data_IF_690782471769
#
_entry.id   IF_690782471769
#
_cell.length_a   1.000
_cell.length_b   1.000
_cell.length_c   1.000
_cell.angle_alpha   90.00
_cell.angle_beta   90.00
_cell.angle_gamma   90.00
#
_symmetry.space_group_name_H-M   'P 1'
#
loop_
_entity.id
_entity.type
_entity.pdbx_description
1 polymer ?
#
# COMPACT_ATOMS: atom_id res chain seq x y z
N UNK A 1 4.92 5.80 -19.75
CA UNK A 1 5.19 6.47 -18.27
C UNK A 1 6.29 5.35 -16.99
N UNK A 2 7.09 6.29 -17.05
CA UNK A 2 8.24 5.31 -15.60
C UNK A 2 7.49 4.79 -14.76
N UNK A 3 6.81 3.26 -14.59
CA UNK A 3 6.80 2.44 -13.45
C UNK A 3 7.41 2.67 -12.27
N UNK A 4 8.55 3.28 -12.46
CA UNK A 4 9.38 3.21 -10.82
C UNK A 4 8.55 3.76 -9.74
N UNK A 5 9.38 2.94 -8.81
CA UNK A 5 8.19 3.40 -7.44
C UNK A 5 8.78 4.27 -6.94
N UNK A 6 8.36 5.56 -7.19
CA UNK A 6 9.17 6.38 -6.39
C UNK A 6 8.84 6.64 -4.92
N UNK A 7 9.84 6.65 -4.29
CA UNK A 7 9.97 6.78 -2.72
C UNK A 7 8.95 7.74 -2.25
N UNK A 8 8.33 8.01 -1.46
CA UNK A 8 7.36 9.00 -0.97
C UNK A 8 8.11 9.70 -0.07
N UNK A 9 8.73 11.01 -0.84
CA UNK A 9 9.24 12.27 -0.70
C UNK A 9 8.01 13.08 0.32
N UNK A 10 7.89 13.43 1.64
CA UNK A 10 6.83 13.82 2.32
C UNK A 10 7.14 15.68 2.19
N UNK A 11 8.58 15.41 2.23
CA UNK A 11 8.31 17.47 1.36
C UNK A 11 7.67 17.75 0.44
N UNK A 12 8.51 17.13 -1.17
CA UNK A 12 7.68 17.25 -2.02
C UNK A 12 6.00 16.92 -2.46
N UNK A 13 5.22 15.90 -1.23
CA UNK A 13 4.19 15.75 -1.48
C UNK A 13 3.38 17.10 -0.58
N UNK A 14 4.15 17.96 0.45
CA UNK A 14 4.04 18.76 1.54
C UNK A 14 3.78 20.22 0.21
N UNK A 15 4.63 20.40 -0.47
CA UNK A 15 5.17 21.57 -1.59
C UNK A 15 4.13 21.38 -2.47
N UNK A 16 3.71 20.45 -3.32
CA UNK A 16 2.56 19.74 -4.33
C UNK A 16 1.36 20.39 -3.63
N UNK A 17 0.94 19.78 -2.51
CA UNK A 17 -0.48 20.48 -1.96
C UNK A 17 -0.65 21.79 -0.83
N UNK A 18 0.64 22.43 -1.00
CA UNK A 18 0.68 23.50 -0.78
C UNK A 18 0.42 24.80 -2.04
N UNK A 19 1.21 24.42 -2.84
CA UNK A 19 0.87 25.06 -4.55
C UNK A 19 -0.55 25.16 -5.05
N UNK A 20 -1.25 23.40 -4.97
CA UNK A 20 -3.17 23.37 -4.84
C UNK A 20 -3.59 24.44 -4.27
N UNK A 21 -3.42 24.28 -3.03
CA UNK A 21 -4.42 25.10 -2.02
C UNK A 21 -3.89 26.40 -2.40
N UNK A 22 -2.66 26.82 -2.56
CA UNK A 22 -2.62 28.28 -2.61
C UNK A 22 -3.12 28.87 -4.20
N UNK A 23 -3.15 28.01 -5.11
CA UNK A 23 -3.94 27.84 -6.28
C UNK A 23 -5.15 28.47 -6.52
N UNK A 24 -6.30 27.29 -5.13
CA UNK A 24 -7.01 27.31 -4.89
C UNK A 24 -7.87 28.70 -4.04
N UNK A 25 -7.01 28.79 -3.00
CA UNK A 25 -7.18 30.31 -2.56
C UNK A 25 -6.79 31.30 -3.21
N UNK A 26 -6.05 31.84 -4.14
CA UNK A 26 -6.03 32.49 -4.95
C UNK A 26 -7.05 32.70 -5.85
N UNK A 27 -7.51 31.58 -6.28
CA UNK A 27 -8.44 32.20 -7.28
C UNK A 27 -10.04 32.42 -6.99
N UNK A 28 -10.36 31.61 -5.65
CA UNK A 28 -11.08 32.28 -4.57
C UNK A 28 -11.05 33.97 -4.27
N UNK A 29 -9.55 34.18 -3.38
CA UNK A 29 -9.63 35.87 -2.97
C UNK A 29 -9.86 36.19 -4.60
N UNK A 30 -9.25 35.90 -5.81
CA UNK A 30 -9.77 36.61 -7.21
C UNK A 30 -11.20 37.17 -7.04
N UNK A 31 -11.44 36.12 -7.24
CA UNK A 31 -13.27 36.18 -7.27
C UNK A 31 -14.05 36.87 -6.58
N UNK A 32 -13.55 36.70 -5.57
CA UNK A 32 -14.38 37.76 -4.36
C UNK A 32 -13.71 39.01 -4.42
N UNK A 33 -12.72 39.48 -5.16
CA UNK A 33 -12.17 40.76 -5.69
C UNK A 33 -12.85 41.03 -6.55
N UNK A 34 -13.18 40.31 -7.87
CA UNK A 34 -14.28 40.87 -8.71
C UNK A 34 -15.49 40.96 -8.11
N UNK A 35 -16.13 40.38 -7.11
CA UNK A 35 -17.67 40.50 -7.17
C UNK A 35 -17.83 41.59 -6.42
N UNK A 36 -16.16 41.91 -5.43
CA UNK A 36 -16.41 43.40 -4.62
C UNK A 36 -16.56 44.52 -5.21
N UNK A 37 -15.69 44.79 -6.73
CA UNK A 37 -15.80 45.47 -7.37
C UNK A 37 -17.03 45.99 -8.07
N UNK A 38 -17.39 44.84 -8.51
CA UNK A 38 -18.62 44.79 -9.60
C UNK A 38 -19.94 44.93 -8.97
N UNK A 39 -20.23 44.90 -7.34
CA UNK A 39 -20.94 44.93 -6.30
C UNK A 39 -21.06 46.46 -5.85
N UNK A 40 -19.97 46.95 -5.36
CA UNK A 40 -19.73 48.25 -4.75
C UNK A 40 -18.81 48.93 -5.39
N UNK A 41 -18.79 49.33 -6.75
CA UNK A 41 -17.86 49.80 -7.71
C UNK A 41 -16.31 50.54 -7.17
N UNK A 42 -15.80 51.73 -6.90
CA UNK A 42 -15.29 52.01 -6.28
C UNK A 42 -14.76 52.14 -5.03
N UNK A 43 -15.62 51.92 -4.20
CA UNK A 43 -15.62 51.65 -2.94
C UNK A 43 -15.52 50.22 -2.61
N UNK A 44 -15.29 49.17 -3.53
CA UNK A 44 -15.33 47.57 -3.41
C UNK A 44 -13.63 47.69 -3.09
N UNK A 45 -12.94 48.63 -3.39
CA UNK A 45 -11.81 48.07 -3.34
C UNK A 45 -11.16 48.21 -2.02
N UNK A 46 -11.54 49.16 -1.17
CA UNK A 46 -11.22 49.22 0.40
C UNK A 46 -11.86 48.55 1.00
N UNK A 47 -12.99 48.32 0.98
CA UNK A 47 -13.91 47.10 1.56
C UNK A 47 -13.35 45.65 1.61
N UNK A 48 -12.86 44.95 0.15
CA UNK A 48 -12.44 43.89 0.12
C UNK A 48 -11.10 43.60 0.95
N UNK A 49 -10.18 44.68 1.33
CA UNK A 49 -9.26 44.78 1.80
C UNK A 49 -9.60 44.85 3.30
N UNK A 50 -10.31 45.59 3.74
CA UNK A 50 -10.38 45.93 5.08
C UNK A 50 -11.53 44.35 5.58
N UNK A 51 -12.10 44.01 5.07
CA UNK A 51 -12.75 42.66 5.35
C UNK A 51 -11.51 41.52 4.73
N UNK A 52 -10.51 41.10 4.34
CA UNK A 52 -9.13 40.45 4.27
C UNK A 52 -8.56 40.60 5.36
N UNK A 53 -8.42 42.19 5.71
CA UNK A 53 -7.45 41.89 7.35
C UNK A 53 -7.94 41.73 8.23
N UNK A 54 -9.62 42.14 8.40
CA UNK A 54 -10.23 41.70 9.53
C UNK A 54 -10.49 40.03 9.80
N UNK A 55 -10.78 39.34 8.41
CA UNK A 55 -10.80 38.05 8.57
C UNK A 55 -9.41 37.15 8.83
N UNK A 56 -8.24 37.76 8.48
CA UNK A 56 -6.78 36.97 9.29
C UNK A 56 -6.34 37.66 10.48
N UNK A 57 -7.04 38.80 10.98
CA UNK A 57 -6.34 38.83 12.11
C UNK A 57 -8.14 38.00 13.54
N UNK A 58 -9.13 38.20 12.49
CA UNK A 58 -10.17 36.92 13.26
C UNK A 58 -9.71 35.60 13.32
N UNK A 59 -8.98 35.20 12.38
CA UNK A 59 -8.51 33.82 12.36
C UNK A 59 -7.17 33.42 13.23
N UNK A 60 -6.48 34.42 13.15
CA UNK A 60 -5.13 34.55 14.45
C UNK A 60 -5.49 34.83 15.64
N UNK A 61 -6.76 35.03 15.85
CA UNK A 61 -7.07 35.59 17.26
C UNK A 61 -7.84 34.29 17.78
N UNK A 62 -8.24 33.45 16.86
CA UNK A 62 -8.97 31.98 17.65
C UNK A 62 -8.61 31.40 18.21
N UNK A 63 -9.25 31.40 19.52
CA UNK A 63 -8.71 30.38 20.38
C UNK A 63 -8.85 28.77 20.50
N UNK A 64 -7.85 28.12 20.64
CA UNK A 64 -7.80 26.44 20.86
C UNK A 64 -9.20 26.21 21.57
N UNK A 65 -8.77 26.74 23.34
CA UNK A 65 -9.53 26.15 24.15
C UNK A 65 -11.57 26.73 23.88
N UNK A 66 -11.52 27.35 22.82
CA UNK A 66 -13.23 27.56 23.11
C UNK A 66 -14.04 26.64 22.07
N UNK A 67 -13.03 26.74 21.04
CA UNK A 67 -13.67 25.62 19.65
C UNK A 67 -13.28 24.26 20.45
N UNK A 68 -12.35 23.86 21.32
CA UNK A 68 -12.35 22.44 21.85
C UNK A 68 -13.18 22.51 22.68
N UNK A 69 -13.40 23.10 23.46
CA UNK A 69 -15.22 23.43 24.57
C UNK A 69 -16.25 22.78 23.86
N UNK A 70 -16.56 24.13 22.67
CA UNK A 70 -17.42 23.90 21.82
C UNK A 70 -17.36 21.74 21.35
N UNK A 71 -15.96 21.38 20.54
CA UNK A 71 -16.13 20.73 19.97
C UNK A 71 -16.67 19.17 21.10
N UNK A 72 -16.02 19.31 22.03
CA UNK A 72 -16.52 18.34 23.62
C UNK A 72 -18.02 18.28 23.76
N UNK A 73 -18.68 19.57 23.54
CA UNK A 73 -20.38 19.34 23.68
C UNK A 73 -21.07 18.82 22.79
N UNK A 74 -20.05 18.80 21.22
CA UNK A 74 -20.75 18.47 20.18
C UNK A 74 -20.71 17.16 20.30
N UNK A 75 -19.42 16.42 20.71
CA UNK A 75 -19.51 15.08 20.90
C UNK A 75 -20.22 14.27 21.73
N UNK A 76 -20.30 14.87 22.72
CA UNK A 76 -21.59 14.77 23.99
C UNK A 76 -22.74 14.66 23.84
N UNK A 77 -22.88 15.81 22.26
CA UNK A 77 -24.52 15.76 22.53
C UNK A 77 -24.64 14.23 21.05
N UNK A 78 -23.85 14.17 19.79
CA UNK A 78 -23.84 13.16 19.62
C UNK A 78 -23.92 11.98 19.88
N UNK A 79 -22.99 11.54 20.69
CA UNK A 79 -22.92 10.16 21.21
C UNK A 79 -23.93 9.79 22.07
N UNK A 80 -24.91 10.78 22.68
CA UNK A 80 -26.37 10.28 23.19
C UNK A 80 -27.42 10.35 22.28
N UNK A 81 -27.00 10.34 21.15
CA UNK A 81 -28.35 10.11 20.09
C UNK A 81 -28.59 8.73 19.86
N UNK A 82 -29.36 8.34 20.21
CA UNK A 82 -29.52 6.71 20.08
C UNK A 82 -29.65 5.92 18.42
N UNK A 83 -29.54 7.37 17.50
CA UNK A 83 -29.68 7.21 16.13
C UNK A 83 -28.11 6.45 16.04
N UNK A 84 -26.93 6.90 16.40
CA UNK A 84 -25.31 5.86 16.24
C UNK A 84 -25.91 4.57 16.84
N UNK A 85 -26.37 4.19 17.87
CA UNK A 85 -26.58 2.74 18.34
C UNK A 85 -27.19 1.80 17.30
N UNK A 86 -28.34 2.18 16.65
CA UNK A 86 -28.58 1.64 15.40
C UNK A 86 -27.96 1.18 14.28
N UNK A 87 -26.99 2.25 13.71
CA UNK A 87 -26.02 1.63 13.19
C UNK A 87 -24.87 0.82 13.22
N UNK A 88 -24.41 0.72 14.91
CA UNK A 88 -23.59 -0.09 15.51
C UNK A 88 -24.15 -1.62 15.00
N UNK A 89 -25.65 -1.46 15.58
CA UNK A 89 -25.81 -2.97 15.67
C UNK A 89 -26.44 -3.07 14.12
N UNK A 90 -26.39 -2.68 13.19
CA UNK A 90 -26.46 -3.18 12.20
C UNK A 90 -25.14 -3.75 11.40
N UNK A 91 -24.19 -2.47 11.90
CA UNK A 91 -22.64 -3.43 11.78
C UNK A 91 -22.27 -4.77 12.13
N UNK A 92 -22.67 -4.69 13.12
CA UNK A 92 -22.53 -6.47 14.18
C UNK A 92 -23.23 -7.38 13.32
N UNK A 93 -24.98 -7.07 12.93
CA UNK A 93 -25.34 -7.71 11.96
C UNK A 93 -24.72 -8.10 10.42
N UNK A 94 -24.26 -7.01 10.00
CA UNK A 94 -23.26 -7.45 8.61
C UNK A 94 -22.04 -8.06 8.83
N UNK A 95 -21.84 -8.03 9.82
CA UNK A 95 -20.68 -8.72 10.14
C UNK A 95 -20.51 -10.29 10.59
N UNK A 96 -21.94 -10.67 10.88
CA UNK A 96 -22.51 -12.17 10.53
C UNK A 96 -22.77 -12.65 9.46
N UNK A 97 -22.80 -11.59 8.45
CA UNK A 97 -22.68 -12.32 7.54
C UNK A 97 -21.62 -13.07 6.70
N UNK A 98 -20.66 -12.18 7.18
CA UNK A 98 -19.11 -13.22 6.81
C UNK A 98 -19.30 -14.32 7.18
N UNK A 99 -20.09 -15.02 8.05
CA UNK A 99 -20.22 -16.60 8.68
C UNK A 99 -20.85 -17.01 7.13
N UNK A 100 -21.22 -16.67 6.81
CA UNK A 100 -22.10 -17.21 5.25
C UNK A 100 -21.11 -17.12 3.70
N UNK A 101 -19.51 -16.88 4.20
CA UNK A 101 -19.03 -16.47 3.44
C UNK A 101 -17.87 -17.69 3.08
N UNK A 102 -18.22 -18.36 3.87
CA UNK A 102 -16.41 -19.79 4.54
C UNK A 102 -17.09 -20.85 3.80
N UNK A 103 -18.25 -21.17 3.17
CA UNK A 103 -18.44 -22.43 2.11
C UNK A 103 -18.69 -22.23 0.76
N UNK A 104 -18.13 -20.84 0.46
CA UNK A 104 -17.97 -20.42 -1.25
C UNK A 104 -16.81 -20.52 -1.77
N UNK A 105 -15.80 -20.78 -1.24
CA UNK A 105 -14.72 -20.56 -1.83
C UNK A 105 -13.42 -21.87 -1.43
N UNK A 106 -13.13 -22.74 -2.40
CA UNK A 106 -11.97 -23.95 -1.93
C UNK A 106 -11.06 -23.31 -1.59
N UNK A 107 -10.31 -22.21 -2.12
CA UNK A 107 -9.15 -21.81 -1.85
C UNK A 107 -9.16 -20.98 -0.37
N UNK A 108 -8.08 -21.33 0.41
CA UNK A 108 -8.32 -20.69 1.30
C UNK A 108 -7.43 -19.38 1.53
N UNK A 109 -6.45 -19.40 0.28
CA UNK A 109 -6.08 -18.14 -0.12
C UNK A 109 -6.78 -17.28 -0.29
N UNK A 110 -7.98 -17.01 -1.34
CA UNK A 110 -8.69 -15.87 -1.17
C UNK A 110 -9.50 -16.03 -0.72
N UNK A 111 -10.07 -16.57 0.50
CA UNK A 111 -10.35 -16.04 1.78
C UNK A 111 -9.90 -15.04 2.23
N UNK A 112 -8.35 -14.89 2.31
CA UNK A 112 -8.27 -13.66 3.56
C UNK A 112 -8.64 -12.40 2.70
N UNK A 113 -8.11 -12.58 1.18
CA UNK A 113 -8.63 -10.91 0.70
C UNK A 113 -10.23 -10.69 0.39
N UNK A 114 -10.92 -11.74 0.64
CA UNK A 114 -12.38 -11.62 0.46
C UNK A 114 -12.77 -11.17 1.28
N UNK A 115 -12.06 -12.05 3.12
CA UNK A 115 -12.70 -11.30 4.16
C UNK A 115 -12.12 -10.13 4.18
N UNK A 116 -11.12 -9.85 3.83
CA UNK A 116 -10.42 -8.42 4.49
C UNK A 116 -11.34 -7.42 3.53
N UNK A 117 -11.43 -7.68 2.45
CA UNK A 117 -12.18 -6.51 1.45
C UNK A 117 -13.47 -6.75 1.87
N UNK A 118 -14.54 -8.05 2.28
CA UNK A 118 -15.53 -7.62 2.32
C UNK A 118 -15.52 -6.71 4.13
N UNK A 119 -15.21 -6.75 5.23
CA UNK A 119 -14.63 -6.35 6.41
C UNK A 119 -14.38 -4.44 5.91
N UNK A 120 -14.12 -4.10 4.91
CA UNK A 120 -13.26 -2.66 4.79
C UNK A 120 -14.70 -2.39 3.90
N UNK A 121 -15.05 -3.23 2.66
CA UNK A 121 -16.27 -2.68 2.33
C UNK A 121 -17.27 -2.30 3.08
N UNK A 122 -18.00 -3.23 4.37
CA UNK A 122 -18.47 -3.14 5.15
C UNK A 122 -18.64 -2.09 6.06
N UNK A 123 -17.43 -1.56 6.61
CA UNK A 123 -17.11 -0.50 7.40
C UNK A 123 -17.26 1.18 6.79
N UNK A 124 -17.00 0.94 5.36
CA UNK A 124 -16.72 1.78 4.24
C UNK A 124 -18.48 2.52 4.17
N UNK A 125 -19.10 1.35 3.83
CA UNK A 125 -20.30 1.21 2.99
C UNK A 125 -21.90 1.92 4.42
N UNK A 126 -21.09 1.37 5.88
CA UNK A 126 -22.04 1.78 6.96
C UNK A 126 -21.86 2.86 7.79
N UNK A 127 -20.31 3.44 7.50
CA UNK A 127 -19.82 4.51 8.15
C UNK A 127 -20.01 6.13 7.27
N UNK A 128 -20.18 5.80 6.28
CA UNK A 128 -20.70 6.80 4.97
C UNK A 128 -22.01 7.12 5.34
N UNK A 129 -23.04 6.58 5.14
CA UNK A 129 -24.25 7.25 5.49
C UNK A 129 -24.18 7.85 7.32
N UNK A 130 -23.69 7.62 8.05
CA UNK A 130 -23.78 7.38 9.28
C UNK A 130 -23.34 9.05 9.85
N UNK A 131 -21.93 9.23 9.17
CA UNK A 131 -20.95 10.68 9.20
C UNK A 131 -21.96 11.71 8.11
N UNK A 132 -22.19 11.29 7.19
CA UNK A 132 -23.03 11.99 6.59
C UNK A 132 -24.73 12.57 7.03
N UNK A 133 -25.44 11.99 7.36
CA UNK A 133 -26.64 12.25 8.23
C UNK A 133 -26.42 12.94 9.47
N UNK A 134 -25.18 12.69 10.41
CA UNK A 134 -24.86 13.51 11.55
C UNK A 134 -24.69 14.34 10.59
N UNK A 135 -23.46 14.73 10.04
CA UNK A 135 -23.34 16.05 9.40
C UNK A 135 -24.56 17.32 9.10
N UNK A 136 -25.23 16.39 7.71
CA UNK A 136 -26.60 17.10 7.65
C UNK A 136 -27.80 17.56 8.36
N UNK A 137 -27.97 16.78 9.57
CA UNK A 137 -29.45 16.81 10.94
C UNK A 137 -28.21 17.81 12.05
N UNK A 138 -27.27 17.88 12.02
CA UNK A 138 -26.20 18.40 12.97
C UNK A 138 -26.33 20.44 13.30
N UNK A 139 -26.60 20.47 12.64
CA UNK A 139 -26.74 22.04 12.63
C UNK A 139 -27.87 22.62 12.52
N UNK A 140 -29.20 22.13 11.12
CA UNK A 140 -30.49 22.30 11.53
C UNK A 140 -31.21 22.02 12.43
N UNK A 141 -30.67 20.94 13.42
CA UNK A 141 -31.42 20.63 14.70
C UNK A 141 -31.18 21.57 15.60
N UNK A 142 -29.74 22.12 16.17
CA UNK A 142 -29.90 23.43 16.37
C UNK A 142 -30.47 24.39 16.28
N UNK A 143 -30.69 24.96 15.04
CA UNK A 143 -31.47 26.12 14.92
C UNK A 143 -33.14 25.72 15.64
N UNK A 144 -33.32 24.34 15.40
CA UNK A 144 -34.94 23.98 15.46
C UNK A 144 -35.01 24.11 16.97
N UNK A 145 -33.93 23.80 17.94
CA UNK A 145 -33.96 23.51 19.19
C UNK A 145 -33.59 24.84 20.07
N UNK A 146 -33.31 25.90 19.01
CA UNK A 146 -33.37 27.45 19.46
C UNK A 146 -31.59 27.01 20.01
N UNK A 147 -30.91 26.25 20.57
CA UNK A 147 -29.71 26.21 20.87
C UNK A 147 -28.48 27.22 20.39
N UNK A 148 -28.90 27.46 19.38
CA UNK A 148 -27.37 28.29 18.75
C UNK A 148 -27.86 29.46 19.38
N UNK A 149 -29.27 30.09 19.59
CA UNK A 149 -29.22 31.61 19.97
C UNK A 149 -28.58 32.04 21.28
N UNK A 150 -28.43 30.91 22.20
CA UNK A 150 -27.95 31.15 23.68
C UNK A 150 -26.23 30.73 23.43
N UNK A 151 -26.09 30.35 22.25
CA UNK A 151 -24.05 30.23 22.20
C UNK A 151 -23.61 31.64 21.48
N UNK A 152 -24.51 32.12 20.91
CA UNK A 152 -24.03 33.22 20.29
C UNK A 152 -24.43 34.50 21.33
N UNK A 153 -24.97 34.42 21.92
CA UNK A 153 -25.10 35.61 23.30
C UNK A 153 -23.26 35.57 24.15
N UNK A 154 -22.54 34.40 23.94
CA UNK A 154 -21.47 33.93 24.97
C UNK A 154 -20.81 34.62 23.47
N UNK A 155 -19.14 35.49 23.98
CA UNK A 155 -18.16 36.23 23.20
C UNK A 155 -17.39 34.70 22.59
N UNK A 156 -18.39 34.14 21.53
CA UNK A 156 -17.58 33.17 20.86
C UNK A 156 -17.74 33.76 19.44
N UNK A 157 -16.78 33.40 18.21
CA UNK A 157 -16.61 34.30 16.83
C UNK A 157 -17.06 33.22 16.17
N UNK A 158 -18.30 33.52 14.78
CA UNK A 158 -18.82 32.58 14.33
C UNK A 158 -18.42 31.67 13.59
N UNK A 159 -16.89 31.76 13.10
CA UNK A 159 -16.15 30.70 12.76
C UNK A 159 -15.41 29.94 13.82
N UNK A 160 -15.48 30.23 14.84
CA UNK A 160 -15.15 29.21 15.81
C UNK A 160 -16.55 28.17 16.66
N UNK A 161 -17.29 28.68 16.50
CA UNK A 161 -18.71 27.82 16.14
C UNK A 161 -18.82 26.31 15.33
N UNK A 162 -18.56 27.06 13.92
CA UNK A 162 -18.57 26.20 12.76
C UNK A 162 -17.45 25.19 12.68
N UNK A 163 -16.13 25.62 13.59
CA UNK A 163 -14.46 24.98 13.45
C UNK A 163 -15.07 23.88 14.40
N UNK A 164 -15.69 24.20 16.08
CA UNK A 164 -15.95 23.62 16.63
C UNK A 164 -17.30 22.06 16.77
N UNK A 165 -18.23 22.49 15.82
CA UNK A 165 -18.90 21.61 15.28
C UNK A 165 -18.32 20.33 14.25
N UNK A 166 -17.61 21.08 13.09
CA UNK A 166 -16.83 20.36 12.29
C UNK A 166 -15.69 19.58 12.90
N UNK A 167 -14.85 19.81 13.98
CA UNK A 167 -14.20 18.88 14.79
C UNK A 167 -15.34 18.12 15.53
N UNK A 168 -16.00 18.24 16.13
CA UNK A 168 -17.06 17.48 16.93
C UNK A 168 -16.94 16.39 16.51
N UNK A 169 -18.17 16.50 15.14
CA UNK A 169 -18.48 15.49 13.99
C UNK A 169 -17.22 14.68 13.56
N UNK A 170 -15.84 15.57 13.35
CA UNK A 170 -14.93 14.26 12.71
C UNK A 170 -14.50 13.41 13.60
N UNK A 171 -14.44 14.05 15.16
CA UNK A 171 -14.36 13.09 16.46
C UNK A 171 -14.86 11.78 16.15
N UNK A 172 -16.48 12.73 16.56
CA UNK A 172 -17.35 11.28 16.70
C UNK A 172 -17.34 10.28 15.28
N UNK A 173 -17.46 10.79 14.62
CA UNK A 173 -16.40 9.24 13.07
C UNK A 173 -15.76 8.90 13.04
N UNK A 174 -14.32 9.17 13.38
CA UNK A 174 -13.48 9.02 13.83
C UNK A 174 -13.57 7.48 14.94
N UNK A 175 -14.36 8.15 16.08
CA UNK A 175 -14.13 7.19 16.77
C UNK A 175 -15.52 6.09 16.75
N UNK A 176 -16.22 6.18 15.42
CA UNK A 176 -17.03 5.21 15.24
C UNK A 176 -16.42 4.11 14.31
N UNK A 177 -15.35 4.94 13.22
CA UNK A 177 -14.34 3.87 12.62
C UNK A 177 -13.27 3.08 13.26
N UNK A 178 -12.94 3.99 14.58
CA UNK A 178 -12.03 3.30 15.25
C UNK A 178 -12.61 2.01 16.09
N UNK A 179 -13.80 2.26 16.65
CA UNK A 179 -14.69 1.00 17.13
C UNK A 179 -15.09 -0.04 16.27
N UNK A 180 -15.47 0.57 14.68
CA UNK A 180 -15.81 -0.45 13.49
C UNK A 180 -14.70 -1.25 13.21
N UNK A 181 -13.22 -0.53 13.31
CA UNK A 181 -12.18 -0.90 12.71
C UNK A 181 -11.91 -1.83 13.74
N UNK A 182 -11.90 -1.69 14.93
CA UNK A 182 -11.25 -2.43 16.21
C UNK A 182 -12.24 -3.76 16.26
N UNK A 183 -13.23 -3.73 15.69
CA UNK A 183 -14.30 -5.11 16.15
C UNK A 183 -14.20 -5.45 14.59
N UNK A 184 -13.96 -5.24 13.58
CA UNK A 184 -13.46 -5.55 12.38
C UNK A 184 -12.53 -6.66 12.62
N UNK A 185 -10.85 -5.94 12.75
CA UNK A 185 -9.50 -6.15 13.12
C UNK A 185 -9.84 -8.20 13.89
N UNK A 186 -10.51 -7.87 15.25
CA UNK A 186 -10.60 -9.02 16.11
C UNK A 186 -11.24 -9.90 15.28
N UNK A 187 -12.33 -9.43 14.66
CA UNK A 187 -12.86 -10.65 13.95
C UNK A 187 -12.36 -11.31 12.91
N UNK A 188 -11.88 -10.89 11.92
CA UNK A 188 -10.61 -11.06 11.36
C UNK A 188 -9.92 -11.97 11.30
N UNK A 189 -8.93 -11.37 12.23
CA UNK A 189 -8.11 -12.43 13.28
C UNK A 189 -8.49 -13.78 13.99
N UNK A 190 -9.95 -13.81 14.51
CA UNK A 190 -11.02 -15.22 15.18
C UNK A 190 -10.94 -15.56 14.41
N UNK A 191 -11.62 -15.18 12.66
CA UNK A 191 -12.03 -15.96 11.86
C UNK A 191 -10.92 -17.23 10.97
N UNK A 192 -9.76 -16.99 11.05
CA UNK A 192 -8.68 -17.18 10.10
C UNK A 192 -7.49 -17.93 10.86
N UNK A 193 -7.19 -19.22 9.80
CA UNK A 193 -6.57 -20.21 10.48
C UNK A 193 -5.32 -19.75 10.94
N UNK A 194 -4.28 -20.15 11.57
CA UNK A 194 -3.74 -19.94 12.24
C UNK A 194 -1.88 -19.17 11.23
N UNK A 195 -2.02 -20.18 10.03
CA UNK A 195 -0.92 -20.34 8.57
C UNK A 195 -1.32 -18.65 7.99
N UNK A 196 -2.44 -18.86 8.19
CA UNK A 196 -2.53 -17.17 7.13
C UNK A 196 -2.09 -16.15 7.78
N UNK A 197 -2.34 -16.01 9.28
CA UNK A 197 -2.16 -15.16 10.63
C UNK A 197 -0.51 -14.34 9.96
N UNK A 198 0.28 -14.93 9.61
CA UNK A 198 1.53 -14.62 9.45
C UNK A 198 1.75 -13.40 8.20
N UNK A 199 0.51 -13.32 7.30
CA UNK A 199 -0.03 -12.47 6.17
C UNK A 199 -0.56 -11.04 6.14
N UNK A 200 -0.81 -11.01 7.62
CA UNK A 200 -1.47 -9.62 7.84
C UNK A 200 -0.69 -8.52 8.34
N UNK A 201 0.45 -9.22 8.06
CA UNK A 201 1.94 -7.94 8.46
C UNK A 201 1.63 -7.50 6.76
N UNK A 202 2.06 -5.85 6.97
CA UNK A 202 2.17 -5.30 5.56
C UNK A 202 3.80 -5.38 5.26
N UNK A 203 3.84 -5.84 3.86
CA UNK A 203 5.24 -6.15 3.56
C UNK A 203 6.07 -4.49 3.02
N UNK A 204 6.96 -4.31 3.58
CA UNK A 204 7.98 -3.75 3.09
C UNK A 204 8.92 -4.31 2.16
N UNK A 205 8.77 -4.35 1.52
CA UNK A 205 9.44 -4.44 -0.13
C UNK A 205 10.97 -3.87 -0.34
N UNK A 206 11.88 -4.93 -0.61
CA UNK A 206 12.84 -4.03 -1.02
C UNK A 206 13.45 -4.58 -2.12
N UNK A 207 13.30 -3.70 -3.03
CA UNK A 207 13.20 -3.44 -4.92
C UNK A 207 14.37 -3.18 -5.62
N UNK A 208 14.81 -4.24 -5.84
CA UNK A 208 16.02 -4.16 -6.92
C UNK A 208 16.25 -3.30 -8.15
N UNK A 209 17.11 -2.91 -8.97
CA UNK A 209 17.30 -2.31 -10.49
C UNK A 209 17.39 -3.58 -10.90
N UNK A 210 16.50 -3.31 -12.47
CA UNK A 210 15.97 -4.79 -13.16
C UNK A 210 16.71 -4.07 -14.38
N UNK A 211 17.40 -5.40 -14.82
CA UNK A 211 18.04 -5.88 -16.89
C UNK A 211 18.08 -7.05 -16.64
N UNK A 212 17.97 -6.95 -18.23
CA UNK A 212 17.77 -8.04 -18.62
C UNK A 212 18.93 -8.56 -19.82
N UNK A 213 19.47 -9.68 -19.72
CA UNK A 213 20.39 -10.03 -21.00
C UNK A 213 19.35 -10.91 -22.18
N UNK A 214 20.41 -10.78 -23.21
CA UNK A 214 19.71 -10.77 -25.01
C UNK A 214 20.11 -12.93 -24.09
N UNK A 215 19.66 -13.46 -25.79
CA UNK A 215 19.60 -15.07 -25.64
C UNK A 215 21.36 -15.64 -25.68
N UNK A 216 22.44 -14.62 -25.37
CA UNK A 216 23.76 -14.65 -25.49
C UNK A 216 23.95 -14.83 -24.25
N UNK A 217 23.77 -14.20 -23.02
CA UNK A 217 23.48 -14.64 -21.76
C UNK A 217 24.63 -13.05 -21.28
N UNK A 218 24.76 -11.96 -22.47
CA UNK A 218 25.52 -11.00 -22.02
C UNK A 218 24.43 -9.73 -21.34
N UNK A 219 24.87 -9.00 -20.28
CA UNK A 219 24.63 -7.71 -19.44
C UNK A 219 24.51 -6.97 -20.32
N UNK A 220 23.50 -6.36 -20.58
CA UNK A 220 23.84 -5.47 -21.74
C UNK A 220 24.02 -4.12 -20.96
N UNK A 221 25.12 -2.98 -21.22
CA UNK A 221 25.50 -1.84 -21.40
C UNK A 221 24.75 -0.64 -21.76
N UNK A 222 23.47 -0.78 -21.30
CA UNK A 222 23.04 0.93 -21.50
C UNK A 222 22.61 1.63 -22.66
N UNK A 223 23.06 0.91 -23.81
CA UNK A 223 23.62 1.83 -25.33
C UNK A 223 22.74 0.65 -25.91
N UNK A 224 22.92 -0.33 -26.03
CA UNK A 224 22.40 -1.67 -27.01
C UNK A 224 21.01 -1.82 -27.41
N UNK A 225 20.19 -1.43 -28.91
CA UNK A 225 19.02 -1.53 -28.60
C UNK A 225 18.64 -2.81 -28.99
N UNK A 226 19.36 -3.68 -29.10
CA UNK A 226 18.94 -5.13 -28.70
C UNK A 226 18.49 -5.88 -27.27
N UNK A 227 18.70 -4.65 -26.18
CA UNK A 227 18.87 -4.79 -24.77
C UNK A 227 17.40 -5.17 -23.99
N UNK A 228 16.32 -4.71 -25.24
CA UNK A 228 14.92 -4.73 -25.06
C UNK A 228 14.42 -5.73 -24.82
N UNK A 229 14.20 -6.28 -23.32
CA UNK A 229 13.67 -7.49 -22.85
C UNK A 229 12.40 -8.02 -24.53
N UNK A 230 11.96 -9.42 -24.41
CA UNK A 230 11.16 -9.69 -25.52
C UNK A 230 9.85 -9.39 -25.20
N UNK A 231 8.84 -8.94 -25.96
CA UNK A 231 7.23 -8.55 -25.94
C UNK A 231 6.73 -10.23 -26.36
N UNK A 232 5.29 -10.46 -25.92
CA UNK A 232 4.63 -12.01 -26.48
C UNK A 232 3.88 -10.87 -26.94
N UNK A 233 3.59 -10.01 -27.59
CA UNK A 233 2.64 -8.77 -28.00
C UNK A 233 1.05 -8.34 -27.35
N UNK A 234 1.96 -7.68 -25.89
CA UNK A 234 1.26 -7.21 -24.91
C UNK A 234 1.26 -5.33 -25.73
N UNK A 235 0.44 -5.04 -25.15
CA UNK A 235 0.23 -3.57 -25.51
C UNK A 235 0.29 -2.73 -24.65
N UNK A 236 0.60 -3.50 -23.75
CA UNK A 236 1.30 -2.88 -22.02
C UNK A 236 2.67 -3.23 -21.93
N UNK A 237 4.10 -2.73 -22.44
CA UNK A 237 5.14 -3.56 -21.93
C UNK A 237 5.53 -3.45 -20.29
N UNK A 238 4.23 -3.47 -19.45
CA UNK A 238 5.21 -3.48 -17.86
C UNK A 238 5.85 -4.57 -17.48
N UNK A 239 5.99 -5.29 -18.23
CA UNK A 239 6.32 -6.76 -18.17
C UNK A 239 7.58 -6.94 -19.51
N UNK A 240 8.57 -7.39 -18.99
CA UNK A 240 9.47 -7.57 -20.36
C UNK A 240 9.84 -8.97 -20.52
N UNK A 241 10.16 -9.77 -21.17
CA UNK A 241 9.94 -11.61 -20.74
C UNK A 241 11.37 -12.12 -21.35
N UNK A 242 11.74 -13.40 -20.72
CA UNK A 242 12.99 -13.98 -21.13
C UNK A 242 12.61 -15.53 -21.59
N UNK A 243 13.48 -15.77 -22.47
CA UNK A 243 13.63 -16.82 -23.51
C UNK A 243 13.81 -18.36 -22.44
N UNK A 244 13.18 -19.13 -22.16
CA UNK A 244 13.47 -20.37 -21.44
C UNK A 244 14.07 -21.31 -22.52
N UNK A 245 15.27 -22.24 -21.60
CA UNK A 245 15.81 -23.10 -22.66
C UNK A 245 17.83 -22.05 -22.85
N UNK A 246 17.62 -20.90 -22.86
CA UNK A 246 18.42 -19.76 -23.47
C UNK A 246 19.30 -19.59 -22.36
N UNK A 247 21.05 -18.93 -22.71
CA UNK A 247 21.09 -18.21 -21.69
C UNK A 247 20.25 -16.65 -21.28
N UNK A 248 19.64 -16.61 -21.82
CA UNK A 248 18.70 -15.65 -21.30
C UNK A 248 18.34 -15.42 -19.74
N UNK A 249 18.85 -14.43 -19.22
CA UNK A 249 18.65 -14.06 -17.82
C UNK A 249 18.34 -12.76 -17.52
N UNK A 250 17.49 -12.58 -16.52
CA UNK A 250 17.42 -11.08 -15.99
C UNK A 250 17.42 -10.97 -14.58
N UNK A 251 18.27 -9.68 -14.62
CA UNK A 251 19.22 -9.29 -12.93
C UNK A 251 18.57 -8.31 -12.65
N UNK A 252 18.45 -8.71 -11.08
CA UNK A 252 17.65 -7.88 -10.18
C UNK A 252 19.15 -6.87 -9.17
N UNK A 253 19.82 -6.07 -9.37
CA UNK A 253 20.60 -5.18 -8.29
C UNK A 253 20.06 -4.93 -7.14
N UNK A 254 19.99 -5.34 -6.10
CA UNK A 254 20.11 -4.93 -4.93
C UNK A 254 21.16 -4.48 -3.94
N UNK A 255 21.18 -2.60 -3.70
CA UNK A 255 22.11 -1.93 -3.00
C UNK A 255 21.80 -1.81 -1.86
N UNK A 256 23.42 -1.84 -0.97
CA UNK A 256 22.83 -1.84 0.72
C UNK A 256 21.51 -2.04 1.26
N UNK A 257 21.68 -3.59 0.74
CA UNK A 257 20.92 -4.24 1.81
C UNK A 257 21.35 -4.06 3.51
N UNK A 258 20.47 -4.13 4.57
CA UNK A 258 20.77 -3.85 5.82
C UNK A 258 20.66 -5.17 6.33
N UNK A 259 22.13 -6.07 5.81
CA UNK A 259 22.06 -7.28 6.66
C UNK A 259 22.03 -7.80 8.57
N UNK A 260 22.40 -6.47 9.04
CA UNK A 260 22.13 -6.51 10.25
C UNK A 260 20.71 -6.64 11.15
N UNK A 261 19.76 -5.93 10.15
CA UNK A 261 18.18 -6.51 10.45
C UNK A 261 17.70 -7.71 10.07
N UNK A 262 18.82 -8.48 8.73
CA UNK A 262 18.15 -9.51 8.33
C UNK A 262 18.89 -10.61 9.25
N UNK A 263 19.73 -10.89 9.56
CA UNK A 263 20.59 -11.32 10.52
C UNK A 263 19.53 -11.76 11.97
N UNK A 264 18.93 -10.33 12.63
CA UNK A 264 18.08 -10.60 13.66
C UNK A 264 16.93 -11.40 13.40
N UNK A 265 16.18 -11.44 12.17
CA UNK A 265 14.96 -12.06 11.44
C UNK A 265 15.88 -13.77 11.07
N UNK A 266 16.61 -13.77 11.20
CA UNK A 266 17.21 -14.90 10.82
C UNK A 266 16.74 -15.93 9.43
N UNK A 267 16.22 -14.94 8.59
CA UNK A 267 16.06 -15.99 7.40
C UNK A 267 15.67 -14.33 6.13
N UNK A 268 15.65 -14.91 5.07
CA UNK A 268 15.89 -14.02 4.36
C UNK A 268 14.34 -14.65 2.97
N UNK A 269 13.61 -14.08 2.73
CA UNK A 269 12.50 -13.78 2.10
C UNK A 269 12.33 -13.16 0.45
N UNK A 270 13.02 -14.26 -0.03
CA UNK A 270 12.80 -13.81 -1.55
C UNK A 270 11.42 -13.86 -2.12
N UNK A 271 10.32 -13.52 -2.21
CA UNK A 271 8.82 -12.84 -3.12
C UNK A 271 8.93 -12.93 -4.22
N UNK A 272 8.35 -13.57 -5.31
CA UNK A 272 8.54 -13.39 -6.53
C UNK A 272 6.94 -13.24 -6.88
N UNK A 273 6.53 -12.46 -8.61
CA UNK A 273 5.51 -12.85 -9.07
C UNK A 273 5.24 -13.02 -10.17
N UNK A 274 6.33 -14.20 -10.97
CA UNK A 274 6.63 -13.66 -12.17
C UNK A 274 5.36 -14.76 -13.20
N UNK A 275 5.37 -14.18 -14.43
CA UNK A 275 4.29 -14.51 -15.57
C UNK A 275 4.86 -15.73 -16.48
N UNK A 276 3.96 -16.92 -16.65
CA UNK A 276 4.58 -17.96 -17.43
C UNK A 276 4.46 -17.64 -18.95
N UNK A 277 4.46 -17.28 -19.96
CA UNK A 277 3.95 -16.97 -21.30
C UNK A 277 4.08 -18.28 -22.03
N UNK A 278 3.02 -19.29 -22.45
CA UNK A 278 3.46 -19.89 -23.26
C UNK A 278 3.04 -20.06 -24.93
N UNK A 279 3.76 -20.29 -25.68
CA UNK A 279 3.83 -20.47 -27.15
C UNK A 279 3.01 -21.62 -27.44
N UNK A 280 2.77 -22.42 -26.97
CA UNK A 280 2.37 -23.46 -27.33
C UNK A 280 1.17 -24.46 -26.26
N UNK A 281 0.31 -24.55 -26.53
CA UNK A 281 -0.77 -25.39 -25.33
C UNK A 281 -0.18 -27.03 -25.52
N UNK A 282 0.75 -27.11 -25.01
CA UNK A 282 1.56 -28.86 -24.69
C UNK A 282 0.44 -29.10 -23.28
N UNK A 283 1.10 -30.02 -22.22
CA UNK A 283 0.82 -30.42 -21.32
C UNK A 283 0.17 -29.03 -20.03
N UNK A 284 -0.83 -29.29 -20.31
CA UNK A 284 -1.34 -28.10 -18.78
C UNK A 284 -1.04 -27.92 -17.22
N UNK A 285 -0.66 -29.47 -16.70
CA UNK A 285 -0.49 -29.86 -15.53
C UNK A 285 0.91 -28.99 -15.38
N UNK A 286 1.82 -29.23 -16.33
CA UNK A 286 3.29 -28.83 -15.91
C UNK A 286 3.25 -27.88 -16.06
N UNK A 287 4.08 -27.05 -14.77
CA UNK A 287 4.22 -25.41 -14.58
C UNK A 287 6.04 -25.41 -15.14
N UNK A 288 6.23 -23.72 -15.47
CA UNK A 288 6.99 -23.48 -15.99
C UNK A 288 8.14 -23.80 -14.81
N UNK A 289 9.89 -24.22 -15.19
CA UNK A 289 10.54 -24.14 -13.80
C UNK A 289 11.54 -23.10 -14.44
N UNK A 290 11.83 -22.29 -13.16
CA UNK A 290 12.74 -21.66 -13.03
C UNK A 290 13.68 -21.39 -11.83
N UNK A 291 14.88 -21.20 -12.22
CA UNK A 291 16.48 -20.91 -11.51
C UNK A 291 16.58 -19.32 -11.05
N UNK A 292 16.53 -19.35 -9.66
CA UNK A 292 17.22 -17.91 -8.95
C UNK A 292 18.75 -18.49 -8.78
N UNK A 293 19.86 -17.28 -8.83
CA UNK A 293 21.12 -17.73 -8.82
C UNK A 293 21.36 -16.33 -7.74
N UNK A 294 21.40 -16.51 -6.62
CA UNK A 294 22.32 -15.53 -6.03
C UNK A 294 23.79 -15.06 -5.98
N UNK A 295 23.74 -13.65 -6.48
CA UNK A 295 25.46 -13.68 -6.92
C UNK A 295 25.68 -12.06 -5.84
N UNK A 296 26.86 -12.66 -5.18
CA UNK A 296 27.54 -11.12 -4.24
C UNK A 296 28.14 -10.95 -5.16
N UNK A 297 28.34 -9.08 -5.41
CA UNK A 297 29.12 -8.37 -6.49
C UNK A 297 30.74 -8.12 -5.49
N UNK A 298 30.80 -8.42 -4.46
CA UNK A 298 31.44 -8.03 -3.66
C UNK A 298 32.32 -8.78 -3.81
N UNK A 299 32.49 -10.33 -3.40
CA UNK A 299 33.44 -11.11 -3.38
C UNK A 299 33.33 -12.52 -4.89
N UNK A 300 31.92 -11.93 -5.66
CA UNK A 300 31.81 -12.92 -6.69
C UNK A 300 31.24 -13.92 -7.04
N UNK A 301 30.69 -14.99 -5.31
CA UNK A 301 30.12 -15.93 -4.85
C UNK A 301 28.79 -15.92 -5.73
N UNK A 302 28.73 -16.81 -6.61
CA UNK A 302 27.60 -17.40 -7.45
C UNK A 302 26.57 -18.76 -6.10
N UNK A 303 25.72 -18.44 -5.72
CA UNK A 303 24.68 -19.63 -5.53
C UNK A 303 23.56 -19.84 -6.08
N UNK A 304 23.42 -21.11 -7.13
CA UNK A 304 22.21 -21.31 -7.67
C UNK A 304 21.61 -21.70 -6.45
N UNK A 305 20.25 -21.72 -6.57
CA UNK A 305 18.99 -22.08 -5.87
C UNK A 305 18.14 -23.60 -6.21
N UNK A 306 17.62 -24.33 -5.64
CA UNK A 306 16.93 -24.63 -6.37
C UNK A 306 16.31 -24.75 -6.92
N UNK A 307 15.67 -25.50 -8.70
CA UNK A 307 14.97 -25.26 -9.39
C UNK A 307 13.54 -24.96 -8.88
N UNK A 308 12.42 -24.05 -9.43
CA UNK A 308 10.93 -24.66 -8.65
C UNK A 308 9.96 -24.08 -9.34
N UNK A 309 8.62 -25.00 -9.91
CA UNK A 309 8.04 -24.39 -10.83
C UNK A 309 6.69 -22.89 -10.29
N UNK A 310 6.95 -22.01 -11.57
CA UNK A 310 6.33 -21.27 -11.51
C UNK A 310 4.41 -21.13 -11.03
N UNK A 311 4.68 -20.43 -10.13
CA UNK A 311 2.69 -20.86 -10.03
C UNK A 311 2.09 -19.14 -9.93
N UNK A 312 1.55 -19.11 -11.51
CA UNK A 312 1.43 -17.68 -11.49
C UNK A 312 -0.05 -17.24 -11.28
N UNK A 313 -1.06 -18.46 -11.27
CA UNK A 313 -2.19 -18.44 -10.57
C UNK A 313 -2.75 -18.54 -9.20
N UNK A 314 -1.39 -19.08 -8.91
CA UNK A 314 -1.26 -18.71 -7.23
C UNK A 314 -1.54 -17.66 -6.32
N UNK A 315 -2.21 -17.31 -5.58
CA UNK A 315 -2.36 -15.67 -4.67
C UNK A 315 -1.46 -16.41 -3.63
N UNK A 316 -0.99 -17.79 -2.80
CA UNK A 316 -0.28 -18.37 -1.94
C UNK A 316 0.93 -17.30 -1.70
N UNK A 317 1.95 -16.50 -0.79
CA UNK A 317 2.93 -15.86 -0.72
C UNK A 317 3.36 -17.09 -0.49
N UNK A 318 3.31 -18.18 0.46
CA UNK A 318 4.12 -18.83 0.49
C UNK A 318 4.86 -19.60 -0.91
N UNK A 319 4.02 -19.92 -1.53
CA UNK A 319 3.93 -20.78 -3.40
C UNK A 319 4.94 -19.41 -3.97
N UNK A 320 5.05 -18.42 -3.59
CA UNK A 320 6.06 -17.32 -4.49
C UNK A 320 6.45 -16.84 -3.61
N UNK A 321 7.30 -17.35 -2.50
CA UNK A 321 7.98 -17.27 -1.78
C UNK A 321 9.65 -18.19 -1.72
N UNK A 322 10.64 -17.95 -1.96
CA UNK A 322 11.91 -18.76 -1.46
C UNK A 322 12.49 -18.13 -0.61
N UNK A 323 12.56 -19.15 0.59
CA UNK A 323 13.15 -18.37 1.79
C UNK A 323 14.69 -18.86 2.26
N UNK A 324 15.22 -18.13 2.15
CA UNK A 324 16.52 -18.61 3.03
C UNK A 324 17.04 -18.56 4.37
N UNK A 325 17.41 -19.49 5.02
CA UNK A 325 18.14 -19.54 6.72
C UNK A 325 16.98 -20.44 7.55
N UNK A 326 16.10 -21.36 6.48
CA UNK A 326 15.25 -22.23 7.00
C UNK A 326 15.87 -23.74 6.18
N UNK A 327 16.12 -25.34 7.26
CA UNK A 327 15.64 -26.28 6.90
C UNK A 327 14.50 -26.85 5.20
N UNK A 328 14.66 -27.41 4.97
CA UNK A 328 13.27 -28.03 4.28
C UNK A 328 12.00 -28.77 5.68
N UNK A 329 13.23 -28.67 6.97
CA UNK A 329 12.03 -28.95 8.03
C UNK A 329 11.57 -27.92 8.80
N UNK A 330 11.79 -27.08 8.48
CA UNK A 330 11.47 -25.20 8.53
C UNK A 330 12.28 -25.19 10.07
N UNK A 331 13.46 -25.39 10.22
CA UNK A 331 14.49 -24.63 11.51
C UNK A 331 15.57 -23.94 11.12
N UNK A 332 15.24 -22.77 11.92
CA UNK A 332 16.40 -21.83 11.11
C UNK A 332 17.98 -22.03 11.29
N UNK A 333 18.40 -22.05 9.89
CA UNK A 333 20.13 -22.06 9.75
C UNK A 333 20.72 -21.33 9.17
N UNK A 334 22.18 -21.19 9.59
CA UNK A 334 22.82 -19.91 8.86
C UNK A 334 23.68 -20.57 7.78
N UNK A 335 23.40 -21.61 7.32
CA UNK A 335 24.02 -22.27 6.06
C UNK A 335 23.18 -22.54 4.75
N UNK A 336 23.68 -22.62 3.55
CA UNK A 336 23.08 -22.65 2.64
C UNK A 336 24.05 -23.69 1.82
N UNK A 337 23.09 -25.16 1.48
CA UNK A 337 23.66 -26.09 0.72
C UNK A 337 23.51 -26.11 -0.65
N UNK A 338 24.76 -25.62 -1.62
CA UNK A 338 24.25 -25.71 -3.55
C UNK A 338 25.17 -27.04 -3.90
N UNK A 339 24.30 -27.16 -5.59
CA UNK A 339 25.24 -27.56 -6.25
C UNK A 339 25.57 -26.83 -6.76
N UNK A 340 27.11 -26.74 -7.53
CA UNK A 340 27.74 -26.45 -8.75
C UNK A 340 27.38 -26.22 -10.06
N UNK A 341 27.56 -25.39 -10.71
CA UNK A 341 26.90 -25.53 -11.93
C UNK A 341 28.04 -26.40 -12.93
N UNK A 342 27.51 -27.42 -13.33
CA UNK A 342 28.16 -28.50 -14.39
C UNK A 342 29.10 -29.75 -13.66
N UNK A 343 28.87 -29.10 -11.89
CA UNK A 343 29.76 -30.48 -11.40
C UNK A 343 28.65 -31.39 -10.08
N UNK A 344 28.81 -32.23 -9.84
CA UNK A 344 28.03 -32.78 -8.90
C UNK A 344 28.56 -33.17 -7.22
N UNK A 345 29.48 -31.64 -6.94
CA UNK A 345 29.50 -31.23 -5.66
C UNK A 345 28.72 -30.85 -4.74
N UNK A 346 28.79 -30.94 -3.78
CA UNK A 346 27.93 -29.69 -2.71
C UNK A 346 28.45 -29.17 -2.14
N UNK A 347 28.28 -28.15 -2.11
CA UNK A 347 29.28 -26.59 -0.81
C UNK A 347 27.87 -26.37 -0.43
N UNK A 348 28.53 -25.53 0.67
CA UNK A 348 27.87 -25.12 2.07
C UNK A 348 28.83 -23.73 2.00
N UNK A 349 27.72 -22.75 2.18
CA UNK A 349 28.04 -21.59 2.09
C UNK A 349 27.04 -20.56 3.32
N UNK A 350 27.65 -19.54 3.89
CA UNK A 350 27.28 -18.93 4.85
C UNK A 350 26.00 -17.49 4.69
N UNK A 351 24.86 -17.82 4.78
CA UNK A 351 23.96 -16.98 3.79
C UNK A 351 24.57 -15.57 4.56
N UNK A 352 24.65 -14.80 5.36
CA UNK A 352 24.88 -13.69 6.46
C UNK A 352 26.18 -13.16 6.20
N UNK A 353 26.91 -13.83 6.37
CA UNK A 353 28.36 -13.88 6.24
C UNK A 353 29.23 -13.82 5.08
N UNK A 354 28.95 -14.86 4.16
CA UNK A 354 29.78 -14.50 2.55
C UNK A 354 28.57 -14.70 1.59
N UNK A 355 27.62 -14.98 1.57
CA UNK A 355 26.41 -14.50 1.03
C UNK A 355 25.98 -13.43 0.63
N UNK A 356 25.56 -12.95 1.56
CA UNK A 356 25.40 -11.09 1.36
C UNK A 356 26.44 -10.02 1.80
N UNK A 357 27.54 -10.75 1.70
CA UNK A 357 28.90 -9.58 2.48
C UNK A 357 28.72 -8.53 1.65
N UNK A 358 28.96 -7.53 2.47
CA UNK A 358 28.74 -6.03 1.99
C UNK A 358 26.97 -5.57 1.52
N UNK A 359 26.12 -6.11 1.59
CA UNK A 359 24.96 -5.92 1.16
C UNK A 359 24.47 -5.91 -0.12
N UNK A 360 25.21 -5.72 -1.15
CA UNK A 360 25.37 -5.84 -2.31
C UNK A 360 24.83 -7.19 -3.10
N UNK A 361 23.96 -7.10 -3.60
CA UNK A 361 23.80 -8.84 -4.76
C UNK A 361 23.23 -8.44 -5.58
N UNK A 362 23.32 -9.32 -6.35
CA UNK A 362 22.48 -9.54 -7.51
C UNK A 362 21.59 -10.71 -7.97
N UNK A 363 20.53 -10.83 -8.10
CA UNK A 363 19.68 -11.96 -8.07
C UNK A 363 19.54 -12.18 -9.39
N UNK A 364 20.24 -13.43 -10.21
CA UNK A 364 19.96 -13.74 -11.37
C UNK A 364 18.51 -14.51 -11.77
N UNK A 365 17.56 -14.81 -12.68
CA UNK A 365 16.44 -15.25 -12.49
C UNK A 365 16.91 -15.91 -14.42
N UNK A 366 16.47 -17.24 -14.01
CA UNK A 366 16.38 -17.97 -15.86
C UNK A 366 15.64 -18.90 -15.66
N UNK A 367 15.18 -19.01 -16.89
CA UNK A 367 13.75 -20.12 -17.02
C UNK A 367 14.52 -21.23 -17.95
N UNK A 368 14.07 -22.72 -17.20
CA UNK A 368 14.88 -23.63 -17.36
C UNK A 368 14.43 -24.25 -18.62
N UNK A 369 12.80 -24.29 -18.81
CA UNK A 369 11.85 -25.17 -19.86
C UNK A 369 12.21 -24.05 -21.39
N UNK A 370 12.53 -25.06 -22.31
CA UNK A 370 12.85 -24.71 -23.43
C UNK A 370 11.62 -24.22 -24.15
N UNK A 371 11.14 -23.20 -25.05
CA UNK A 371 10.58 -22.80 -25.90
C UNK A 371 9.74 -22.07 -25.46
N UNK A 372 9.35 -21.88 -24.25
CA UNK A 372 8.44 -21.00 -22.92
C UNK A 372 9.14 -19.23 -22.70
N UNK A 373 8.37 -18.50 -22.58
CA UNK A 373 8.86 -17.00 -21.88
C UNK A 373 8.27 -16.83 -20.32
N UNK A 374 9.16 -16.35 -19.99
CA UNK A 374 9.08 -16.01 -18.28
C UNK A 374 9.04 -14.28 -18.46
N UNK A 375 7.90 -13.85 -17.96
CA UNK A 375 7.89 -12.79 -17.93
C UNK A 375 8.02 -12.52 -16.40
N UNK A 376 8.31 -11.11 -16.46
CA UNK A 376 9.28 -10.19 -15.09
C UNK A 376 8.83 -8.81 -15.53
N UNK A 377 8.87 -8.30 -14.24
CA UNK A 377 8.79 -6.41 -14.13
C UNK A 377 9.35 -6.38 -12.73
N UNK A 378 10.22 -4.85 -12.68
CA UNK A 378 11.08 -4.61 -11.38
C UNK A 378 9.96 -4.85 -9.96
N UNK A 379 8.98 -4.78 -10.23
CA UNK A 379 8.08 -4.89 -9.08
C UNK A 379 7.63 -6.49 -8.67
N UNK A 380 7.66 -7.34 -9.29
CA UNK A 380 7.58 -8.74 -9.68
C UNK A 380 9.23 -9.37 -9.03
N UNK A 381 9.93 -8.79 -8.19
CA UNK A 381 10.69 -9.71 -7.18
C UNK A 381 11.89 -8.55 -6.15
N UNK A 382 10.88 -9.03 -5.30
CA UNK A 382 11.56 -8.31 -3.69
C UNK A 382 12.15 -8.96 -2.98
N UNK A 383 13.14 -8.23 -1.85
CA UNK A 383 13.66 -9.18 -0.36
C UNK A 383 12.60 -8.43 0.43
N UNK A 384 12.89 -9.47 1.38
CA UNK A 384 11.91 -9.03 2.93
C UNK A 384 12.45 -9.99 3.85
#
# INVERSE_FOLDING_TARGET
MSFDVVGFDFLDGLIHFLKVFGGIAAIALIASFILSLVTYGGRGFGLFFKTLYEAVVDFARTSPRRVLALAYHTWLEATRKKALFVFVVFAILIMFAGWFLRDSVSQPDQQLKVYVKFVLTAVTWLTLPVILLLSCWGIPTDIKNRSLHTIVTKPVRRHEIVLGRFLGFSAVGTFVLLIMGVIGYFWTVYQMPKAAQAELVGRVPVYGDMTYSNRVGLRPTTTDAESAGVNVGDVWAYRSYIEGGTKAKTFYDFKGIDVGTLRKQGTVRIEYNFEAFRTHKGDMDKRLVCQLTIVNNTNGLRVPLNPFEVNEFSNKAADKTVILGLTEEGEPTDSYTYQEEGTSEFNEVKIFDELLEGGDITIEVACLDDGQFLGMARSDLFLR
#
